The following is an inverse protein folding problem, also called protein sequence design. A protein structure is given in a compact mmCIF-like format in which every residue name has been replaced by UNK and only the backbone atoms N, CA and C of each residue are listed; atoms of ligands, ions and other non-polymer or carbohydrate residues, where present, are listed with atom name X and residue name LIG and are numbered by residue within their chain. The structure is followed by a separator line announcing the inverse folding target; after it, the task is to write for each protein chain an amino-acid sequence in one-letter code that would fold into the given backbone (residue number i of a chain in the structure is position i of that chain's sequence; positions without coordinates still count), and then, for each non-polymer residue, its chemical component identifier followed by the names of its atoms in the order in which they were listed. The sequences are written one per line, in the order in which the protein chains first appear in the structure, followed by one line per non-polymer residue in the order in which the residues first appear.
data_IF_393835568136
#
_entry.id   IF_393835568136
#
_cell.length_a   1.000
_cell.length_b   1.000
_cell.length_c   1.000
_cell.angle_alpha   90.00
_cell.angle_beta   90.00
_cell.angle_gamma   90.00
#
_symmetry.space_group_name_H-M   'P 1'
#
loop_
_entity.id
_entity.type
_entity.pdbx_description
1 polymer ?
#
# COMPACT_ATOMS: atom_id res chain seq x y z
N UNK A 1 7.18 10.44 -19.31
CA UNK A 1 5.60 11.55 -18.54
C UNK A 1 4.58 10.78 -17.86
N UNK A 2 3.79 10.25 -18.67
CA UNK A 2 2.79 8.84 -17.83
C UNK A 2 3.26 7.64 -17.51
N UNK A 3 4.22 7.30 -18.15
CA UNK A 3 4.94 6.44 -17.27
C UNK A 3 5.89 5.99 -16.38
N UNK A 4 6.26 7.63 -15.75
CA UNK A 4 7.49 7.80 -14.81
C UNK A 4 5.50 7.64 -13.48
N UNK A 5 4.80 8.49 -13.33
CA UNK A 5 3.54 8.57 -12.87
C UNK A 5 3.21 7.23 -12.55
N UNK A 6 2.71 6.55 -13.36
CA UNK A 6 2.01 4.90 -13.29
C UNK A 6 3.60 4.23 -12.31
N UNK A 7 4.33 4.36 -12.73
CA UNK A 7 5.86 3.72 -11.78
C UNK A 7 5.90 4.14 -10.44
N UNK A 8 5.60 5.18 -10.27
CA UNK A 8 5.36 6.05 -8.97
C UNK A 8 4.74 5.22 -8.02
N UNK A 9 3.63 5.27 -8.83
CA UNK A 9 2.13 4.29 -8.08
C UNK A 9 1.91 3.19 -7.39
N UNK A 10 2.77 2.57 -8.71
CA UNK A 10 3.69 0.91 -8.45
C UNK A 10 4.10 0.68 -7.16
N UNK A 11 5.31 1.52 -7.21
CA UNK A 11 5.95 1.75 -6.48
C UNK A 11 5.68 1.67 -4.99
N UNK A 12 4.99 3.02 -4.34
CA UNK A 12 3.82 2.94 -3.75
C UNK A 12 2.73 2.23 -3.15
N UNK A 13 2.57 1.33 -3.99
CA UNK A 13 1.40 0.19 -3.81
C UNK A 13 2.38 -1.02 -2.95
N UNK A 14 3.23 -1.44 -4.21
CA UNK A 14 4.31 -2.06 -3.46
C UNK A 14 4.77 -2.22 -1.80
N UNK A 15 5.17 -0.63 -1.81
CA UNK A 15 5.65 -0.46 -0.36
C UNK A 15 4.67 -0.15 0.54
N UNK A 16 3.54 0.01 0.53
CA UNK A 16 2.43 -0.82 0.88
C UNK A 16 2.53 -1.75 1.34
N UNK A 17 2.13 -2.48 0.69
CA UNK A 17 2.38 -4.37 0.77
C UNK A 17 2.98 -4.73 1.45
N UNK A 18 4.53 -4.47 1.74
CA UNK A 18 5.27 -4.42 2.39
C UNK A 18 5.24 -4.02 3.51
N UNK A 19 4.80 -2.70 3.86
CA UNK A 19 4.69 -2.23 5.36
C UNK A 19 3.35 -2.81 6.50
N UNK A 20 2.00 -3.32 5.48
CA UNK A 20 0.75 -4.12 5.96
C UNK A 20 1.87 -5.87 6.20
N UNK A 21 2.11 -6.45 5.45
CA UNK A 21 2.74 -7.76 5.76
C UNK A 21 4.27 -7.67 7.22
N UNK A 22 4.94 -6.58 6.78
CA UNK A 22 6.01 -6.18 8.64
C UNK A 22 4.82 -6.34 9.46
N UNK A 23 4.11 -5.57 9.48
CA UNK A 23 2.78 -5.23 10.70
C UNK A 23 2.26 -6.66 10.90
N UNK A 24 1.49 -7.40 9.82
CA UNK A 24 0.98 -8.75 10.27
C UNK A 24 1.80 -9.41 10.90
N UNK A 25 3.46 -9.75 10.27
CA UNK A 25 4.27 -10.41 10.76
C UNK A 25 4.65 -10.46 12.19
N UNK A 26 4.05 -9.36 12.74
CA UNK A 26 4.83 -8.89 13.71
C UNK A 26 4.47 -9.95 15.11
N UNK A 27 4.53 -9.83 16.67
CA UNK A 27 4.09 -10.79 17.50
C UNK A 27 2.66 -10.19 18.31
N UNK A 28 2.87 -8.78 17.99
CA UNK A 28 1.72 -8.13 18.49
C UNK A 28 1.18 -6.98 17.26
N UNK A 29 0.16 -7.46 16.77
CA UNK A 29 0.41 -6.05 15.14
C UNK A 29 -0.80 -5.27 15.34
N UNK A 30 -0.30 -4.00 15.57
CA UNK A 30 -1.15 -3.06 14.99
C UNK A 30 -2.00 -3.21 14.59
N UNK A 31 -3.47 -3.48 14.85
CA UNK A 31 -4.73 -3.79 13.64
C UNK A 31 -5.23 -2.19 13.34
N UNK A 32 -4.98 -0.96 13.99
CA UNK A 32 -5.20 -0.18 13.27
C UNK A 32 -4.77 0.94 12.12
N UNK A 33 -3.25 0.15 12.46
CA UNK A 33 -1.99 0.55 11.43
C UNK A 33 -2.22 -0.49 10.79
N UNK A 34 -2.83 -1.30 10.59
CA UNK A 34 -2.70 -2.48 9.31
C UNK A 34 -4.24 -2.34 8.66
N UNK A 35 -4.97 -1.67 9.33
CA UNK A 35 -6.06 -0.94 8.53
C UNK A 35 -6.41 0.21 7.88
N UNK A 36 -5.36 1.03 8.49
CA UNK A 36 -4.91 2.74 7.20
C UNK A 36 -4.44 1.68 6.56
N UNK A 37 -3.35 1.03 6.65
CA UNK A 37 -2.55 1.15 5.57
C UNK A 37 -3.25 0.11 4.02
N UNK A 38 -4.05 -0.53 4.64
CA UNK A 38 -4.97 -1.38 3.50
C UNK A 38 -5.74 -0.21 2.87
N UNK A 39 -6.16 0.32 3.71
CA UNK A 39 -7.17 1.86 2.83
C UNK A 39 -6.54 2.42 2.34
N UNK A 40 -5.26 3.05 2.67
CA UNK A 40 -4.40 3.68 2.05
C UNK A 40 -4.15 2.73 0.58
N UNK A 41 -3.29 1.74 0.05
CA UNK A 41 -3.71 0.72 -0.91
C UNK A 41 -4.55 0.43 -1.76
N UNK A 42 -5.64 0.20 -1.56
CA UNK A 42 -6.78 0.60 -2.09
C UNK A 42 -7.02 1.60 -2.96
N UNK A 43 -7.04 2.91 -1.95
CA UNK A 43 -6.96 4.13 -2.96
C UNK A 43 -6.04 3.98 -3.93
N UNK A 44 -4.75 3.70 -3.39
CA UNK A 44 -3.48 3.70 -4.96
C UNK A 44 -3.99 2.91 -6.20
N UNK A 45 -4.86 1.77 -5.40
CA UNK A 45 -5.18 0.82 -6.49
C UNK A 45 -6.36 1.01 -7.43
N UNK A 46 -7.13 1.82 -6.94
CA UNK A 46 -8.25 2.49 -7.72
C UNK A 46 -7.60 3.47 -8.89
N UNK A 47 -6.87 4.60 -8.29
CA UNK A 47 -6.06 5.57 -8.66
C UNK A 47 -4.89 5.18 -10.42
N UNK A 48 -4.66 3.66 -9.53
CA UNK A 48 -3.86 2.85 -11.15
C UNK A 48 -4.92 2.62 -12.27
N UNK A 49 -6.02 2.35 -11.70
CA UNK A 49 -7.33 1.91 -12.83
C UNK A 49 -7.84 2.92 -13.22
N UNK A 50 -7.94 3.77 -12.63
CA UNK A 50 -8.78 5.42 -13.55
C UNK A 50 -7.77 5.69 -14.45
#
# INVERSE_FOLDING_TARGET
MIQDHMSALRKKHEALERKINEEETRPLPDTIRIHNLKKEKLRLKEELLN
#
